data_IF_805019798627
#
_entry.id   IF_805019798627
#
_cell.length_a   1.000
_cell.length_b   1.000
_cell.length_c   1.000
_cell.angle_alpha   90.00
_cell.angle_beta   90.00
_cell.angle_gamma   90.00
#
_symmetry.space_group_name_H-M   'P 1'
#
loop_
_entity.id
_entity.type
_entity.pdbx_description
1 polymer ?
#
# COMPACT_ATOMS: atom_id res chain seq x y z
N UNK A 1 -4.93 -6.67 -0.63
CA UNK A 1 -4.03 -4.88 -0.53
C UNK A 1 -1.49 -5.72 -0.51
N UNK A 2 -2.10 -7.38 0.46
CA UNK A 2 -0.61 -7.50 0.43
C UNK A 2 -0.15 -8.32 -1.10
N UNK A 3 -1.31 -9.17 -1.28
CA UNK A 3 -0.91 -9.80 -2.39
C UNK A 3 -0.34 -9.03 -3.65
N UNK A 4 -1.11 -8.03 -3.95
CA UNK A 4 -0.66 -7.05 -4.79
C UNK A 4 0.71 -6.22 -4.73
N UNK A 5 1.62 -6.26 -3.61
CA UNK A 5 2.70 -5.62 -2.98
C UNK A 5 3.75 -7.08 -3.15
N UNK A 6 3.08 -7.99 -2.59
CA UNK A 6 3.84 -9.41 -3.01
C UNK A 6 4.51 -9.96 -4.57
N UNK A 7 4.00 -8.74 -5.23
CA UNK A 7 4.40 -9.29 -7.10
C UNK A 7 5.51 -8.40 -7.22
N UNK A 8 5.97 -7.32 -6.48
CA UNK A 8 6.63 -6.41 -6.15
C UNK A 8 8.02 -6.46 -5.69
N UNK A 9 7.92 -7.26 -4.34
CA UNK A 9 9.13 -7.85 -3.81
C UNK A 9 8.02 -8.20 -1.87
N UNK A 10 9.22 -8.77 -1.08
CA UNK A 10 8.64 -8.85 -0.31
C UNK A 10 7.84 -8.12 1.10
N UNK A 11 6.34 -8.33 1.32
CA UNK A 11 6.45 -7.38 2.30
C UNK A 11 6.43 -7.74 3.76
N UNK A 12 6.98 -6.68 4.19
CA UNK A 12 7.30 -7.06 5.81
C UNK A 12 6.27 -6.36 6.76
N UNK A 13 5.02 -5.94 6.34
CA UNK A 13 4.15 -5.28 7.02
C UNK A 13 2.98 -4.65 6.34
N UNK A 14 1.64 -5.00 6.57
CA UNK A 14 0.40 -4.56 5.92
C UNK A 14 -0.47 -4.08 6.90
N UNK A 15 -0.59 -2.61 6.83
CA UNK A 15 -1.45 -2.59 8.07
C UNK A 15 -2.87 -1.45 7.09
N UNK A 16 -4.09 -1.94 7.44
CA UNK A 16 -5.18 -1.83 6.57
C UNK A 16 -5.80 -0.80 7.20
N UNK A 17 -6.26 0.78 7.19
CA UNK A 17 -7.04 1.39 7.62
C UNK A 17 -8.44 1.13 7.74
N UNK A 18 -9.05 0.96 8.50
CA UNK A 18 -10.46 0.57 9.03
C UNK A 18 -11.48 1.48 9.21
N UNK A 19 -12.51 2.20 9.43
CA UNK A 19 -13.88 2.54 9.68
C UNK A 19 -13.85 2.15 11.19
N UNK A 20 -14.57 2.73 12.82
CA UNK A 20 -15.44 2.09 13.12
C UNK A 20 -16.04 0.86 13.19
N UNK A 21 -16.80 0.69 11.99
CA UNK A 21 -17.78 -0.14 11.55
C UNK A 21 -17.41 -1.28 10.54
N UNK A 22 -15.97 -1.18 10.70
CA UNK A 22 -15.33 -2.23 9.76
C UNK A 22 -15.03 -1.98 8.57
N UNK A 23 -15.77 -1.09 7.61
CA UNK A 23 -15.90 -0.61 6.40
C UNK A 23 -14.20 -0.49 6.28
N UNK A 24 -13.62 -0.83 5.32
CA UNK A 24 -12.08 -0.41 4.74
C UNK A 24 -12.55 1.21 4.24
N UNK A 25 -11.54 1.92 4.83
CA UNK A 25 -11.72 3.39 4.08
C UNK A 25 -11.12 3.42 2.97
N UNK A 26 -10.53 2.30 2.33
CA UNK A 26 -10.26 2.12 0.78
C UNK A 26 -7.99 2.75 0.85
N UNK A 27 -7.59 3.09 2.16
CA UNK A 27 -6.22 3.00 2.13
C UNK A 27 -6.08 2.41 3.26
N UNK A 28 -4.20 2.20 3.12
CA UNK A 28 -3.73 1.67 3.65
C UNK A 28 -2.25 1.66 3.86
N UNK A 29 -1.22 1.54 5.00
CA UNK A 29 0.28 1.51 5.08
C UNK A 29 0.71 0.02 4.53
N UNK A 30 1.99 0.02 3.20
CA UNK A 30 2.40 -0.95 3.08
C UNK A 30 4.05 -0.91 3.65
N UNK A 31 4.34 -1.70 4.28
CA UNK A 31 5.85 -1.73 4.14
C UNK A 31 6.82 -2.35 3.59
N UNK A 32 7.43 -2.41 2.54
CA UNK A 32 8.03 -3.62 2.24
C UNK A 32 9.47 -3.96 2.70
N UNK A 33 9.96 -4.91 2.46
CA UNK A 33 11.49 -5.23 2.95
C UNK A 33 12.53 -4.69 2.56
N UNK A 34 12.71 -4.13 1.29
CA UNK A 34 13.72 -3.05 0.77
C UNK A 34 13.16 -1.72 0.13
N UNK A 35 13.83 -0.58 0.38
CA UNK A 35 13.83 0.27 -0.46
C UNK A 35 13.28 0.04 -1.86
N UNK A 36 14.39 -0.90 -2.84
CA UNK A 36 14.08 -0.70 -3.71
C UNK A 36 12.81 -1.14 -4.35
N UNK A 37 12.37 -2.43 -3.98
CA UNK A 37 11.29 -2.89 -3.62
C UNK A 37 9.70 -1.79 -3.75
N UNK A 38 10.14 -1.00 -2.58
CA UNK A 38 8.84 -0.36 -2.53
C UNK A 38 8.55 0.65 -3.05
N UNK A 39 9.70 1.25 -4.09
CA UNK A 39 10.03 2.00 -5.61
C UNK A 39 9.47 1.17 -6.55
N UNK A 40 9.70 -0.10 -6.37
CA UNK A 40 9.36 -0.73 -7.70
C UNK A 40 7.49 -1.03 -7.62
N UNK A 41 6.87 -1.46 -5.96
CA UNK A 41 5.39 -1.17 -6.11
C UNK A 41 4.87 -0.25 -6.41
N UNK A 42 5.58 1.58 -5.76
CA UNK A 42 5.14 2.62 -5.90
C UNK A 42 4.58 3.00 -7.69
N UNK A 43 6.23 2.65 -8.82
CA UNK A 43 5.92 3.05 -9.89
C UNK A 43 5.13 1.51 -10.40
N UNK A 44 4.58 0.41 -10.32
CA UNK A 44 3.91 -0.48 -10.78
C UNK A 44 2.41 -0.04 -10.77
N UNK A 45 2.46 -0.03 -9.45
CA UNK A 45 0.77 0.19 -8.37
C UNK A 45 0.14 1.44 -8.43
N UNK A 46 0.71 2.53 -8.35
CA UNK A 46 0.55 4.04 -8.42
C UNK A 46 -0.21 3.94 -9.68
N UNK A 47 -1.23 4.31 -10.05
CA UNK A 47 -2.24 4.68 -10.55
C UNK A 47 -2.78 3.78 -11.66
N UNK A 48 -2.71 2.27 -11.15
CA UNK A 48 -3.08 1.06 -11.24
C UNK A 48 -4.76 0.96 -11.36
N UNK A 49 -5.75 0.47 -11.96
CA UNK A 49 -6.70 0.21 -12.18
C UNK A 49 -7.19 -1.42 -11.09
N UNK A 50 -8.21 -1.02 -9.80
CA UNK A 50 -7.80 -2.07 -9.04
C UNK A 50 -9.62 -2.30 -8.69
N UNK A 51 -10.21 -3.05 -8.91
CA UNK A 51 -11.88 -3.21 -8.65
C UNK A 51 -12.55 -2.02 -9.10
N UNK A 52 -12.38 -1.88 -10.44
CA UNK A 52 -13.23 -0.33 -10.84
C UNK A 52 -12.39 0.97 -10.14
N UNK A 53 -12.07 1.24 -9.56
CA UNK A 53 -11.22 2.12 -8.60
C UNK A 53 -9.59 2.52 -9.14
N UNK A 54 -9.29 3.34 -9.11
CA UNK A 54 -8.02 3.85 -8.86
C UNK A 54 -7.15 3.68 -7.89
N UNK A 55 -6.19 3.24 -7.43
CA UNK A 55 -5.37 2.91 -6.20
C UNK A 55 -3.94 3.78 -6.69
N UNK A 56 -3.92 4.63 -5.78
CA UNK A 56 -2.42 5.57 -5.32
C UNK A 56 -1.49 4.90 -4.36
N UNK A 57 -0.68 4.74 -4.81
CA UNK A 57 0.70 4.25 -4.10
C UNK A 57 1.71 5.48 -3.95
N UNK A 58 2.30 5.70 -2.84
CA UNK A 58 3.01 6.85 -2.53
C UNK A 58 3.93 6.41 -1.52
N UNK A 59 5.13 7.21 -1.36
CA UNK A 59 6.10 6.97 -0.70
C UNK A 59 5.36 7.41 0.65
N UNK A 60 5.39 6.54 2.06
CA UNK A 60 4.96 7.06 3.57
C UNK A 60 5.69 7.54 4.04
N UNK A 61 5.94 8.83 3.77
CA UNK A 61 6.88 10.28 4.53
C UNK A 61 6.55 9.62 6.65
N UNK A 62 7.79 9.11 7.00
CA UNK A 62 7.67 8.21 8.28
C UNK A 62 7.12 9.43 9.16
N UNK A 63 6.18 10.54 8.73
CA UNK A 63 5.34 11.47 9.91
C UNK A 63 3.98 11.23 10.05
N UNK A 64 3.69 10.32 9.73
CA UNK A 64 2.30 9.43 10.15
C UNK A 64 2.36 8.84 11.26
N UNK A 65 2.96 8.91 12.30
CA UNK A 65 2.49 8.15 13.75
C UNK A 65 2.27 9.96 14.50
N UNK A 66 0.54 10.35 14.12
CA UNK A 66 0.31 11.34 15.23
C UNK A 66 -1.14 11.11 15.94
#
# INVERSE_FOLDING_TARGET
MRELFERCGEVSFVKVIRDQSGQSKGFGHVEMSTPEEARAAIEELDGALHERRTITVSEASAGQRR
#
